data_IF_460004609040
#
_entry.id   IF_460004609040
#
_cell.length_a   1.000
_cell.length_b   1.000
_cell.length_c   1.000
_cell.angle_alpha   90.00
_cell.angle_beta   90.00
_cell.angle_gamma   90.00
#
_symmetry.space_group_name_H-M   'P 1'
#
loop_
_entity.id
_entity.type
_entity.pdbx_description
1 polymer ?
#
# COMPACT_ATOMS: atom_id res chain seq x y z
N UNK A 1 -23.60 22.34 11.42
CA UNK A 1 -23.73 22.35 10.09
C UNK A 1 -22.27 21.73 9.37
N UNK A 2 -21.66 20.25 10.24
CA UNK A 2 -20.05 20.38 9.61
C UNK A 2 -20.17 20.34 8.25
N UNK A 3 -18.91 21.12 7.24
CA UNK A 3 -18.29 21.03 5.98
C UNK A 3 -17.22 19.84 6.11
N UNK A 4 -17.50 18.92 5.31
CA UNK A 4 -17.24 17.60 4.93
C UNK A 4 -16.23 18.48 4.28
N UNK A 5 -14.82 17.97 4.43
CA UNK A 5 -14.00 18.84 4.42
C UNK A 5 -13.09 17.35 2.72
N UNK A 6 -13.83 18.06 1.76
CA UNK A 6 -13.07 16.84 0.52
C UNK A 6 -11.62 16.73 0.17
N UNK A 7 -11.44 15.79 0.75
CA UNK A 7 -10.58 15.53 0.25
C UNK A 7 -9.95 14.99 -0.69
N UNK A 8 -9.10 15.48 -1.61
CA UNK A 8 -8.91 15.22 -3.22
C UNK A 8 -8.15 13.64 -3.04
N UNK A 9 -9.69 12.85 -3.32
CA UNK A 9 -9.05 11.40 -3.05
C UNK A 9 -8.93 10.90 -4.90
N UNK A 10 -8.18 11.17 -5.52
CA UNK A 10 -7.77 11.06 -6.88
C UNK A 10 -6.72 9.99 -7.08
N UNK A 11 -6.74 9.30 -7.12
CA UNK A 11 -5.56 8.12 -7.80
C UNK A 11 -4.45 7.59 -6.64
N UNK A 12 -4.09 8.48 -5.79
CA UNK A 12 -3.06 7.69 -4.58
C UNK A 12 -3.82 6.91 -3.30
N UNK A 13 -4.74 7.52 -3.17
CA UNK A 13 -5.66 6.91 -1.88
C UNK A 13 -6.27 5.46 -2.40
N UNK A 14 -6.15 5.07 -3.84
CA UNK A 14 -6.39 3.78 -4.16
C UNK A 14 -5.37 2.66 -4.05
N UNK A 15 -4.46 3.19 -3.89
CA UNK A 15 -2.97 1.51 -4.23
C UNK A 15 -3.12 1.30 -3.02
N UNK A 16 -2.72 2.88 -1.41
CA UNK A 16 -2.51 2.43 -0.24
C UNK A 16 -3.71 1.62 0.01
N UNK A 17 -5.19 2.31 0.08
CA UNK A 17 -6.22 1.46 0.64
C UNK A 17 -6.15 -0.14 -0.25
N UNK A 18 -5.97 -0.57 -1.46
CA UNK A 18 -6.29 -1.80 -1.57
C UNK A 18 -4.91 -2.32 -1.48
N UNK A 19 -3.84 -2.37 -1.52
CA UNK A 19 -2.83 -2.68 -0.53
C UNK A 19 -3.22 -3.34 0.69
N UNK A 20 -3.77 -2.26 1.74
CA UNK A 20 -3.97 -2.52 3.50
C UNK A 20 -5.17 -3.60 2.98
N UNK A 21 -6.03 -3.16 1.88
CA UNK A 21 -7.42 -4.77 1.70
C UNK A 21 -7.24 -5.84 1.63
N UNK A 22 -6.21 -5.37 0.60
CA UNK A 22 -5.52 -7.08 0.09
C UNK A 22 -4.52 -7.91 1.21
N UNK A 23 -3.82 -7.16 2.12
CA UNK A 23 -2.85 -7.73 3.20
C UNK A 23 -4.10 -7.89 4.53
N UNK A 24 -5.15 -7.57 4.57
CA UNK A 24 -6.66 -8.05 5.61
C UNK A 24 -6.87 -9.41 5.11
N UNK A 25 -7.20 -8.79 4.00
CA UNK A 25 -7.62 -10.10 2.99
C UNK A 25 -7.18 -11.56 3.30
N UNK A 26 -5.95 -11.67 2.87
CA UNK A 26 -5.25 -12.48 2.93
C UNK A 26 -4.58 -12.80 4.49
N UNK A 27 -5.03 -12.60 5.69
CA UNK A 27 -4.57 -12.31 6.74
C UNK A 27 -2.67 -12.47 6.76
N UNK A 28 -2.51 -11.46 6.04
CA UNK A 28 -1.27 -10.98 5.68
C UNK A 28 -0.30 -9.55 6.43
N UNK A 29 0.86 -9.73 7.33
CA UNK A 29 1.10 -8.46 7.92
C UNK A 29 1.98 -7.70 7.04
N UNK A 30 2.28 -6.40 7.25
CA UNK A 30 3.34 -5.62 6.62
C UNK A 30 4.76 -6.32 6.89
N UNK A 31 4.80 -6.87 8.10
CA UNK A 31 6.28 -7.47 8.24
C UNK A 31 6.59 -9.27 7.24
N UNK A 32 5.44 -9.38 6.94
CA UNK A 32 5.39 -10.79 6.43
C UNK A 32 5.49 -10.73 4.91
N UNK A 33 4.68 -9.53 4.33
CA UNK A 33 4.95 -9.01 2.99
C UNK A 33 6.52 -8.63 2.58
N UNK A 34 6.90 -7.93 3.90
CA UNK A 34 8.62 -7.07 3.58
C UNK A 34 9.42 -8.88 3.74
N UNK A 35 9.59 -9.42 4.53
CA UNK A 35 9.91 -10.94 4.28
C UNK A 35 9.74 -11.77 3.10
N UNK A 36 8.17 -11.61 2.66
CA UNK A 36 8.39 -12.44 1.67
C UNK A 36 8.90 -11.73 -0.01
N UNK A 37 9.28 -10.29 0.48
CA UNK A 37 9.83 -9.67 -0.56
C UNK A 37 11.30 -9.22 -0.49
N UNK A 38 11.84 -9.77 0.59
CA UNK A 38 13.26 -9.30 1.08
C UNK A 38 13.47 -7.92 1.14
N UNK A 39 12.73 -7.11 1.63
CA UNK A 39 12.89 -5.85 1.95
C UNK A 39 12.85 -5.70 3.64
N UNK A 40 13.45 -4.42 3.99
CA UNK A 40 12.96 -3.72 5.36
C UNK A 40 11.46 -3.50 5.46
N UNK A 41 11.17 -3.82 6.44
CA UNK A 41 9.11 -3.23 6.90
C UNK A 41 9.01 -1.70 6.67
N UNK A 42 9.82 -0.94 7.11
CA UNK A 42 9.91 0.46 6.81
C UNK A 42 9.64 0.83 5.38
N UNK A 43 10.77 0.27 4.59
CA UNK A 43 10.59 0.75 3.13
C UNK A 43 9.26 0.11 2.51
N UNK A 44 8.68 -1.11 2.94
CA UNK A 44 7.35 -1.40 2.19
C UNK A 44 6.23 -0.60 3.26
N UNK A 45 6.44 -0.14 4.52
CA UNK A 45 5.47 0.65 4.95
C UNK A 45 5.73 2.20 4.19
N UNK A 46 6.86 2.53 3.83
CA UNK A 46 6.90 3.37 3.18
C UNK A 46 6.05 3.42 1.68
N UNK A 47 6.18 2.74 0.95
CA UNK A 47 6.07 2.16 -0.74
C UNK A 47 3.85 2.21 -0.66
N UNK A 48 4.12 1.87 0.77
CA UNK A 48 2.38 1.75 1.07
C UNK A 48 1.53 2.78 1.23
N UNK A 49 1.88 3.67 1.65
CA UNK A 49 1.76 4.84 2.49
C UNK A 49 2.39 6.32 1.68
N UNK A 50 3.46 6.00 0.57
CA UNK A 50 4.05 7.08 0.28
C UNK A 50 4.54 6.50 -1.35
N UNK A 51 3.13 5.93 -2.13
CA UNK A 51 3.44 5.18 -3.38
C UNK A 51 4.78 5.67 -4.36
N UNK A 52 4.88 6.90 -4.34
CA UNK A 52 5.26 7.47 -5.23
C UNK A 52 6.83 7.85 -4.78
N UNK A 53 7.00 7.33 -4.09
CA UNK A 53 8.68 7.69 -3.51
C UNK A 53 9.47 6.24 -3.74
N UNK A 54 8.53 5.18 -4.06
CA UNK A 54 9.14 4.22 -3.87
C UNK A 54 8.34 2.92 -5.05
N UNK A 55 8.81 3.38 -6.36
CA UNK A 55 7.78 2.98 -7.29
C UNK A 55 7.72 1.85 -7.97
N UNK A 56 9.46 1.20 -7.51
CA UNK A 56 10.27 0.07 -7.80
C UNK A 56 9.21 -1.05 -6.91
N UNK A 57 9.14 -0.30 -5.43
CA UNK A 57 8.37 -1.42 -4.51
C UNK A 57 7.43 -1.67 -4.85
N UNK A 58 6.58 -0.22 -4.95
CA UNK A 58 5.16 -0.08 -5.39
C UNK A 58 4.69 -1.15 -6.27
N UNK A 59 5.64 -1.62 -7.44
CA UNK A 59 5.22 -2.28 -8.53
C UNK A 59 5.54 -3.84 -7.95
N UNK A 60 6.21 -4.29 -7.13
CA UNK A 60 6.74 -5.32 -6.62
C UNK A 60 5.45 -5.74 -5.39
N UNK A 61 5.15 -5.42 -4.71
CA UNK A 61 3.98 -4.91 -3.65
C UNK A 61 2.59 -4.93 -4.68
N UNK A 62 2.04 -4.27 -6.04
CA UNK A 62 0.93 -4.56 -6.98
C UNK A 62 1.24 -5.83 -7.42
N UNK A 63 2.80 -6.69 -7.58
CA UNK A 63 2.84 -8.04 -8.33
C UNK A 63 2.41 -9.10 -7.52
N UNK A 64 2.95 -8.40 -5.93
CA UNK A 64 2.80 -9.96 -4.85
C UNK A 64 1.07 -9.66 -4.10
N UNK A 65 0.54 -9.02 -4.15
CA UNK A 65 -0.57 -8.51 -3.91
C UNK A 65 -1.95 -8.99 -5.05
N UNK A 66 -1.41 -8.85 -6.18
CA UNK A 66 -2.49 -8.97 -7.02
C UNK A 66 -3.45 -8.04 -7.30
N UNK A 67 -2.81 -6.37 -7.34
CA UNK A 67 -3.42 -5.58 -7.70
C UNK A 67 -3.42 -5.22 -8.85
N UNK A 68 -4.84 -4.46 -9.30
CA UNK A 68 -4.44 -4.56 -10.69
C UNK A 68 -4.65 -2.77 -10.76
#
# INVERSE_FOLDING_TARGET
MATANTITTTAQGDFALAAKTALLRRGMTVTALAETLGLARNTVSIAINHPTMLPRVKARIRKKLHLN
#
